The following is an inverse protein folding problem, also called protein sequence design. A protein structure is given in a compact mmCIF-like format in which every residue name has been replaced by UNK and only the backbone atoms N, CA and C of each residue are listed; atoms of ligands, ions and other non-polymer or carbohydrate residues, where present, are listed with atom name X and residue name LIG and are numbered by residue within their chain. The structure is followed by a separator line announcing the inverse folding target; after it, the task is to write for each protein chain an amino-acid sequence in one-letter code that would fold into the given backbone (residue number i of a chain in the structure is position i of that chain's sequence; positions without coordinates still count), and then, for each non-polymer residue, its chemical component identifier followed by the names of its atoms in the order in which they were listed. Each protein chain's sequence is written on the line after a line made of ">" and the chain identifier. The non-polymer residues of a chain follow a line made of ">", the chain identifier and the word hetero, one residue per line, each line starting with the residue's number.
data_IF_291864525186
#
_entry.id   IF_291864525186
#
_cell.length_a   1.000
_cell.length_b   1.000
_cell.length_c   1.000
_cell.angle_alpha   90.00
_cell.angle_beta   90.00
_cell.angle_gamma   90.00
#
_symmetry.space_group_name_H-M   'P 1'
#
loop_
_entity.id
_entity.type
_entity.pdbx_description
1 polymer ?
#
# COMPACT_ATOMS: atom_id res chain seq x y z
N UNK A 1 11.40 3.12 18.19
CA UNK A 1 10.20 2.11 18.05
C UNK A 1 9.99 2.34 16.75
N UNK A 2 9.79 3.01 15.58
CA UNK A 2 9.47 2.92 14.08
C UNK A 2 10.30 1.87 13.11
N UNK A 3 11.56 2.31 13.55
CA UNK A 3 13.03 1.53 13.04
C UNK A 3 12.98 -0.04 13.20
N UNK A 4 12.49 -0.10 14.27
CA UNK A 4 12.56 -1.73 14.99
C UNK A 4 11.23 -2.55 14.04
N UNK A 5 10.13 -1.63 14.34
CA UNK A 5 9.09 -2.03 13.19
C UNK A 5 9.41 -2.62 11.70
N UNK A 6 10.64 -2.07 10.85
CA UNK A 6 10.97 -2.54 9.83
C UNK A 6 12.61 -3.34 9.93
N UNK A 7 12.85 -3.98 11.49
CA UNK A 7 13.72 -4.52 12.11
C UNK A 7 15.24 -3.95 11.29
N UNK A 8 15.13 -2.07 11.59
CA UNK A 8 16.29 -1.47 11.93
C UNK A 8 16.76 -0.95 13.21
N UNK A 9 18.20 -0.82 13.82
CA UNK A 9 18.22 -0.93 15.18
C UNK A 9 18.06 0.78 15.35
N UNK A 10 17.75 1.02 16.09
CA UNK A 10 18.25 2.80 16.44
C UNK A 10 19.58 2.92 16.52
N UNK A 11 20.21 3.69 16.19
CA UNK A 11 21.66 3.68 15.90
C UNK A 11 22.26 5.47 16.55
N UNK A 12 23.33 5.44 17.44
CA UNK A 12 24.04 6.79 17.54
C UNK A 12 24.44 7.45 15.91
N UNK A 13 24.77 8.42 15.91
CA UNK A 13 25.61 8.74 14.74
C UNK A 13 26.78 8.00 14.46
N UNK A 14 27.76 7.48 15.38
CA UNK A 14 29.09 7.05 15.48
C UNK A 14 28.77 5.46 14.47
N UNK A 15 27.60 4.89 15.08
CA UNK A 15 27.43 3.66 15.06
C UNK A 15 26.89 3.56 13.39
N UNK A 16 25.70 4.95 13.26
CA UNK A 16 25.56 4.53 11.96
C UNK A 16 26.56 5.57 11.10
N UNK A 17 27.31 5.86 11.02
CA UNK A 17 28.75 6.67 10.21
C UNK A 17 29.51 5.20 9.73
N UNK A 18 29.53 4.13 10.58
CA UNK A 18 30.18 2.60 10.27
C UNK A 18 29.65 2.19 9.16
N UNK A 19 28.25 2.47 8.90
CA UNK A 19 27.56 1.54 7.71
C UNK A 19 27.18 2.51 6.98
N UNK A 20 27.79 3.67 6.85
CA UNK A 20 26.83 4.75 5.67
C UNK A 20 28.03 4.44 3.94
N UNK A 21 28.81 3.59 4.19
CA UNK A 21 29.52 3.25 2.79
C UNK A 21 28.59 2.05 2.16
N UNK A 22 27.50 1.05 3.03
CA UNK A 22 26.58 0.68 2.52
C UNK A 22 25.83 1.35 1.52
N UNK A 23 26.17 1.16 0.17
CA UNK A 23 25.68 2.05 -1.02
C UNK A 23 24.04 1.25 -0.98
N UNK A 24 24.02 0.11 -1.04
CA UNK A 24 22.94 -0.61 -1.28
C UNK A 24 21.74 -0.11 -0.12
N UNK A 25 22.22 -0.12 1.54
CA UNK A 25 21.42 0.58 2.35
C UNK A 25 20.65 2.08 2.24
N UNK A 26 22.12 2.31 2.30
CA UNK A 26 21.99 4.21 2.27
C UNK A 26 22.36 4.70 1.08
N UNK A 27 21.35 5.79 0.50
CA UNK A 27 21.99 6.52 -0.97
C UNK A 27 21.73 7.90 -0.04
N UNK A 28 23.50 8.32 -0.51
CA UNK A 28 23.67 9.66 0.02
C UNK A 28 22.93 10.94 -0.94
N UNK A 29 22.01 11.55 -0.77
CA UNK A 29 21.17 12.46 -1.01
C UNK A 29 22.04 14.01 -0.72
N UNK A 30 23.02 14.32 0.28
CA UNK A 30 23.56 15.78 0.19
C UNK A 30 24.89 15.36 0.96
N UNK A 31 25.17 16.31 1.69
CA UNK A 31 26.79 15.89 2.83
C UNK A 31 26.58 15.41 3.82
N UNK A 32 24.96 15.31 4.33
CA UNK A 32 24.60 15.32 5.85
C UNK A 32 23.42 14.66 6.12
N UNK A 33 22.90 13.96 4.55
CA UNK A 33 21.42 13.57 4.37
C UNK A 33 21.47 12.02 3.59
N UNK A 34 21.18 11.09 4.31
CA UNK A 34 20.97 9.35 3.92
C UNK A 34 19.89 9.22 3.51
N UNK A 35 19.29 8.35 2.57
CA UNK A 35 18.20 7.95 2.47
C UNK A 35 18.31 6.14 2.59
N UNK A 36 17.62 5.68 3.72
CA UNK A 36 17.57 4.39 3.75
C UNK A 36 16.71 3.38 3.18
N UNK A 37 17.19 2.56 2.11
CA UNK A 37 16.67 2.08 0.54
C UNK A 37 16.18 0.46 1.83
N UNK A 38 16.29 -0.12 2.40
CA UNK A 38 15.59 -0.98 3.22
C UNK A 38 14.89 -0.72 3.84
N UNK A 39 14.06 0.16 4.75
CA UNK A 39 13.22 0.78 4.98
C UNK A 39 11.99 1.50 4.28
N UNK A 40 12.44 2.30 3.23
CA UNK A 40 11.53 2.09 2.11
C UNK A 40 10.97 0.69 1.85
N UNK A 41 12.06 0.40 1.38
CA UNK A 41 11.26 -0.98 0.12
C UNK A 41 10.49 -1.96 1.69
N UNK A 42 10.87 -2.23 2.42
CA UNK A 42 9.90 -2.85 3.71
C UNK A 42 8.81 -1.83 3.75
N UNK A 43 8.38 -0.87 3.89
CA UNK A 43 7.45 0.26 4.00
C UNK A 43 6.58 0.26 2.88
N UNK A 44 6.87 0.15 1.51
CA UNK A 44 6.42 -0.20 0.14
C UNK A 44 5.80 -1.50 0.30
N UNK A 45 6.74 -2.21 0.64
CA UNK A 45 6.38 -4.12 0.80
C UNK A 45 4.92 -3.99 0.95
N UNK A 46 4.59 -3.59 2.11
CA UNK A 46 3.17 -3.90 3.10
C UNK A 46 2.21 -3.20 2.18
N UNK A 47 2.55 -1.91 1.81
CA UNK A 47 1.37 -1.23 0.55
C UNK A 47 1.19 -1.91 -0.44
N UNK A 48 2.03 -2.44 -1.26
CA UNK A 48 2.23 -3.15 -2.46
C UNK A 48 1.31 -4.63 -2.39
N UNK A 49 1.59 -5.61 -1.27
CA UNK A 49 1.26 -6.54 -0.65
C UNK A 49 -0.70 -6.38 -0.80
N UNK A 50 -0.52 -5.68 0.60
CA UNK A 50 -2.12 -5.22 0.80
C UNK A 50 -3.25 -5.09 -0.75
N UNK A 51 -2.20 -4.12 -1.57
CA UNK A 51 -3.11 -3.46 -2.99
C UNK A 51 -3.33 -4.98 -3.95
N UNK A 52 -2.20 -5.41 -3.99
CA UNK A 52 -2.28 -6.74 -4.58
C UNK A 52 -3.34 -8.06 -3.96
N UNK A 53 -3.67 -7.78 -2.88
CA UNK A 53 -4.29 -9.02 -2.40
C UNK A 53 -5.42 -8.76 -2.30
N UNK A 54 -5.84 -7.46 -1.78
CA UNK A 54 -7.15 -6.56 -2.54
C UNK A 54 -8.08 -6.75 -3.01
N UNK A 55 -7.12 -6.40 -4.46
CA UNK A 55 -7.25 -6.63 -5.84
C UNK A 55 -7.77 -7.29 -6.49
N UNK A 56 -7.07 -8.76 -6.30
CA UNK A 56 -7.26 -9.68 -6.59
C UNK A 56 -8.22 -10.86 -6.39
N UNK A 57 -8.32 -11.10 -4.26
CA UNK A 57 -9.96 -11.24 -3.96
C UNK A 57 -11.00 -10.42 -4.25
N UNK A 58 -11.17 -8.97 -4.39
CA UNK A 58 -12.19 -8.40 -5.04
C UNK A 58 -12.55 -8.45 -6.43
N UNK A 59 -11.37 -9.13 -7.39
CA UNK A 59 -11.95 -9.57 -8.80
C UNK A 59 -12.51 -10.72 -9.10
N UNK A 60 -12.13 -11.34 -7.63
CA UNK A 60 -12.49 -13.37 -7.80
C UNK A 60 -13.74 -12.94 -7.26
N UNK A 61 -14.21 -12.05 -6.22
CA UNK A 61 -15.61 -12.21 -5.70
C UNK A 61 -16.35 -11.66 -6.80
N UNK A 62 -16.05 -10.65 -7.76
CA UNK A 62 -17.16 -10.25 -8.60
C UNK A 62 -17.25 -10.99 -10.04
N UNK A 63 -16.40 -11.96 -9.79
CA UNK A 63 -15.48 -13.25 -11.11
C UNK A 63 -15.42 -12.16 -12.18
N UNK A 64 -13.99 -11.56 -12.00
CA UNK A 64 -13.51 -10.67 -13.12
C UNK A 64 -12.33 -10.99 -13.14
N UNK A 65 -11.47 -10.16 -14.10
CA UNK A 65 -9.75 -10.08 -13.42
C UNK A 65 -10.14 -8.54 -12.94
N UNK A 66 -8.32 -8.39 -12.36
CA UNK A 66 -8.72 -6.81 -11.83
C UNK A 66 -7.83 -6.13 -13.22
N UNK A 67 -7.77 -4.95 -13.59
CA UNK A 67 -7.15 -4.39 -14.06
C UNK A 67 -6.39 -2.97 -12.64
N UNK A 68 -5.27 -3.00 -12.49
CA UNK A 68 -4.82 -2.25 -11.38
C UNK A 68 -4.28 -1.34 -12.09
N UNK A 69 -4.62 -0.02 -11.74
CA UNK A 69 -3.90 1.57 -11.64
C UNK A 69 -3.36 1.69 -10.64
N UNK A 70 -2.02 2.26 -10.85
CA UNK A 70 -1.07 2.09 -9.58
C UNK A 70 -0.49 3.32 -10.06
N UNK A 71 -0.07 4.46 -8.81
CA UNK A 71 0.55 5.49 -8.60
C UNK A 71 1.68 5.88 -7.96
N UNK A 72 2.53 6.46 -7.96
CA UNK A 72 3.75 6.61 -7.20
C UNK A 72 3.44 6.95 -5.68
N UNK A 73 3.62 5.88 -4.74
CA UNK A 73 3.38 6.37 -3.64
C UNK A 73 4.77 7.17 -3.41
N UNK A 74 4.42 8.40 -2.84
CA UNK A 74 5.50 9.19 -1.94
C UNK A 74 6.73 9.62 -3.23
N UNK A 75 6.22 9.45 -4.68
CA UNK A 75 7.36 9.97 -5.96
C UNK A 75 6.83 11.12 -6.17
N UNK A 76 6.01 11.87 -5.48
CA UNK A 76 5.27 13.19 -5.93
C UNK A 76 6.21 13.82 -5.57
N UNK A 77 5.69 15.37 -4.80
CA UNK A 77 6.36 16.23 -3.65
C UNK A 77 7.34 15.62 -3.11
N UNK A 78 6.74 15.01 -1.87
CA UNK A 78 7.23 14.01 -1.07
C UNK A 78 8.60 12.82 -1.86
N UNK A 79 8.81 13.24 -2.77
CA UNK A 79 10.26 12.36 -3.16
C UNK A 79 11.65 12.95 -2.58
N UNK A 80 12.07 12.73 -1.79
CA UNK A 80 13.49 12.97 -1.31
C UNK A 80 14.39 12.76 -2.80
N UNK A 81 14.17 11.80 -3.46
CA UNK A 81 15.28 11.49 -4.36
C UNK A 81 15.18 11.14 -5.69
N UNK A 82 15.05 10.87 -7.26
CA UNK A 82 14.73 10.55 -8.23
C UNK A 82 14.86 8.84 -8.39
N UNK A 83 16.22 8.01 -7.68
CA UNK A 83 16.08 7.08 -7.33
C UNK A 83 15.06 6.49 -6.91
N UNK A 84 14.26 6.61 -5.75
CA UNK A 84 13.26 6.05 -5.61
C UNK A 84 12.21 5.18 -6.52
N UNK A 85 12.26 6.18 -7.91
CA UNK A 85 11.34 5.39 -9.05
C UNK A 85 12.18 3.98 -8.85
N UNK A 86 13.04 3.94 -9.00
CA UNK A 86 14.00 2.09 -9.13
C UNK A 86 13.42 1.39 -8.18
N UNK A 87 13.76 2.32 -6.88
CA UNK A 87 14.01 1.17 -5.79
C UNK A 87 12.35 0.99 -5.62
N UNK A 88 11.34 1.97 -5.90
CA UNK A 88 9.67 1.77 -5.95
C UNK A 88 9.43 0.28 -6.80
N UNK A 89 10.04 0.63 -7.94
CA UNK A 89 9.55 -0.68 -9.20
C UNK A 89 10.32 -2.04 -9.39
N UNK A 90 11.47 -1.76 -7.88
CA UNK A 90 12.11 -3.28 -8.05
C UNK A 90 10.94 -3.66 -7.05
N UNK A 91 11.10 -2.97 -6.01
CA UNK A 91 10.01 -3.72 -4.61
C UNK A 91 8.81 -4.22 -5.44
N UNK A 92 7.94 -3.50 -6.04
CA UNK A 92 6.94 -3.68 -6.67
C UNK A 92 6.57 -5.51 -7.36
N UNK A 93 7.67 -5.12 -8.66
CA UNK A 93 7.92 -6.46 -8.47
C UNK A 93 9.13 -7.97 -8.04
N UNK A 94 9.77 -7.52 -7.04
CA UNK A 94 9.58 -8.22 -5.84
C UNK A 94 8.63 -8.81 -5.05
N UNK A 95 7.68 -8.29 -5.25
CA UNK A 95 6.05 -8.29 -4.15
C UNK A 95 5.14 -8.85 -5.60
N UNK A 96 5.24 -8.68 -6.30
CA UNK A 96 4.12 -9.81 -7.26
C UNK A 96 4.60 -11.21 -7.57
N UNK A 97 6.19 -11.06 -7.77
CA UNK A 97 6.73 -12.58 -7.47
C UNK A 97 6.78 -13.46 -6.42
N UNK A 98 6.29 -12.79 -5.60
CA UNK A 98 6.34 -13.29 -3.94
C UNK A 98 4.90 -13.58 -3.76
N UNK A 99 3.83 -13.22 -4.11
CA UNK A 99 2.74 -13.31 -4.07
C UNK A 99 2.29 -14.61 -5.36
N UNK A 100 2.92 -14.52 -5.86
CA UNK A 100 2.53 -15.16 -7.43
C UNK A 100 1.39 -16.29 -7.41
N UNK A 101 1.98 -17.36 -6.63
CA UNK A 101 1.05 -18.20 -6.59
C UNK A 101 -0.36 -18.09 -6.12
N UNK A 102 -0.72 -16.68 -5.74
CA UNK A 102 -1.81 -16.41 -5.16
C UNK A 102 -2.52 -15.38 -5.95
N UNK A 103 -1.88 -14.72 -6.89
CA UNK A 103 -2.43 -13.33 -7.38
C UNK A 103 -3.28 -14.49 -9.10
N UNK A 104 -4.61 -14.81 -8.87
CA UNK A 104 -4.81 -15.71 -10.27
C UNK A 104 -5.73 -14.88 -10.64
N UNK A 105 -6.44 -13.56 -10.14
CA UNK A 105 -7.55 -12.36 -10.58
C UNK A 105 -6.70 -10.94 -11.21
N UNK A 106 -5.51 -11.06 -11.43
CA UNK A 106 -5.09 -10.04 -11.86
C UNK A 106 -4.39 -10.02 -13.20
N UNK A 107 -5.40 -9.50 -14.21
CA UNK A 107 -4.56 -9.73 -15.73
C UNK A 107 -3.61 -8.44 -16.16
N UNK A 108 -3.98 -7.10 -15.63
CA UNK A 108 -2.91 -6.31 -15.47
C UNK A 108 -2.81 -5.15 -14.37
N UNK A 109 -1.42 -5.01 -14.52
CA UNK A 109 -1.05 -3.51 -13.64
C UNK A 109 -0.54 -2.56 -14.56
N UNK A 110 -1.02 -1.40 -14.37
CA UNK A 110 -0.50 -0.26 -15.13
C UNK A 110 0.35 0.92 -13.87
N UNK A 111 1.30 1.74 -14.19
CA UNK A 111 2.31 1.97 -13.32
C UNK A 111 1.97 3.76 -14.11
N UNK A 112 1.77 4.35 -13.20
CA UNK A 112 1.30 5.88 -14.23
C UNK A 112 2.04 6.64 -13.42
N UNK A 113 2.63 7.77 -14.11
CA UNK A 113 3.35 8.64 -13.37
C UNK A 113 5.07 8.01 -13.48
N UNK A 114 5.21 6.88 -13.50
CA UNK A 114 6.68 6.33 -13.25
C UNK A 114 7.29 5.85 -14.33
N UNK A 115 8.28 6.66 -14.68
CA UNK A 115 8.54 5.87 -16.39
C UNK A 115 10.39 5.21 -15.25
N UNK A 116 10.26 4.11 -15.35
CA UNK A 116 10.75 3.21 -14.39
C UNK A 116 10.46 1.42 -14.87
N UNK A 117 11.51 1.17 -15.45
CA UNK A 117 11.28 -0.82 -15.90
C UNK A 117 10.25 -1.38 -14.33
N UNK A 118 9.97 -2.37 -14.58
CA UNK A 118 9.04 -3.04 -13.17
C UNK A 118 9.99 -4.33 -12.72
N UNK A 119 11.29 -4.25 -12.03
CA UNK A 119 12.31 -4.91 -12.15
C UNK A 119 12.72 -5.09 -13.63
N UNK A 120 12.72 -6.38 -14.08
CA UNK A 120 13.46 -6.89 -15.43
C UNK A 120 12.25 -6.51 -16.67
N UNK A 121 11.05 -5.90 -16.15
CA UNK A 121 9.86 -5.89 -17.48
C UNK A 121 9.61 -4.45 -17.42
N UNK A 122 9.93 -4.47 -18.94
CA UNK A 122 9.67 -3.21 -19.29
C UNK A 122 7.64 -3.15 -20.44
N UNK A 123 7.35 -1.83 -20.12
CA UNK A 123 6.26 -1.20 -20.80
C UNK A 123 5.78 -2.73 -21.95
N UNK A 124 4.47 -3.09 -21.47
CA UNK A 124 3.60 -4.32 -22.36
C UNK A 124 4.10 -5.79 -22.14
N UNK A 125 5.02 -5.71 -21.47
CA UNK A 125 6.07 -7.21 -21.16
C UNK A 125 5.06 -8.12 -19.38
N UNK A 126 5.29 -9.67 -19.73
CA UNK A 126 4.27 -10.06 -18.98
C UNK A 126 5.32 -10.68 -17.76
N UNK A 127 4.72 -10.02 -16.95
CA UNK A 127 5.32 -11.51 -15.80
C UNK A 127 4.57 -12.61 -15.58
N UNK A 128 5.01 -13.86 -16.06
CA UNK A 128 4.76 -15.36 -16.22
C UNK A 128 4.26 -15.73 -15.07
N UNK A 129 3.22 -16.33 -14.59
CA UNK A 129 2.87 -16.64 -13.39
C UNK A 129 2.19 -18.11 -13.77
N UNK A 130 2.79 -18.99 -13.25
CA UNK A 130 2.24 -20.93 -12.97
C UNK A 130 1.23 -20.39 -12.63
N UNK A 131 0.19 -21.42 -13.29
CA UNK A 131 -1.53 -21.72 -13.36
C UNK A 131 -2.26 -19.84 -13.17
N UNK A 132 -1.56 -19.31 -14.02
CA UNK A 132 -2.37 -18.27 -14.15
C UNK A 132 -3.78 -18.10 -15.31
N UNK A 133 -4.69 -17.94 -15.50
CA UNK A 133 -5.70 -18.02 -16.36
C UNK A 133 -4.85 -17.45 -17.56
N UNK A 134 -4.47 -16.32 -17.69
CA UNK A 134 -3.91 -15.63 -18.46
C UNK A 134 -1.92 -15.76 -18.89
N UNK A 135 -1.51 -16.38 -17.92
CA UNK A 135 -0.18 -17.01 -18.10
C UNK A 135 0.70 -16.21 -17.34
N UNK A 136 -0.44 -15.17 -16.90
CA UNK A 136 0.74 -14.08 -15.89
C UNK A 136 0.27 -12.69 -15.80
N UNK A 137 0.76 -12.08 -15.57
CA UNK A 137 0.14 -10.46 -15.19
C UNK A 137 1.05 -9.30 -16.57
N UNK A 138 0.21 -8.64 -17.29
CA UNK A 138 0.96 -7.82 -18.18
C UNK A 138 1.12 -6.21 -17.09
N UNK A 139 2.25 -5.99 -17.44
CA UNK A 139 2.62 -4.53 -17.10
C UNK A 139 2.69 -3.61 -18.23
N UNK A 140 1.90 -2.66 -17.83
CA UNK A 140 1.59 -1.08 -18.33
C UNK A 140 2.52 0.13 -17.94
N UNK A 141 2.92 0.42 -18.78
CA UNK A 141 4.64 1.94 -17.89
C UNK A 141 3.35 3.05 -18.81
N UNK A 142 2.86 3.58 -18.40
CA UNK A 142 2.25 4.44 -18.88
C UNK A 142 1.08 5.41 -18.27
N UNK A 143 1.44 6.77 -18.61
CA UNK A 143 0.69 7.76 -18.06
C UNK A 143 -1.03 7.94 -18.15
N UNK A 144 -1.67 7.21 -17.94
CA UNK A 144 -2.79 7.06 -17.92
C UNK A 144 -3.95 7.65 -16.79
N UNK A 145 -4.70 8.14 -16.45
CA UNK A 145 -5.70 8.92 -15.42
C UNK A 145 -6.54 7.95 -14.52
N UNK A 146 -6.32 7.72 -13.46
CA UNK A 146 -6.82 6.53 -12.71
C UNK A 146 -8.06 6.00 -12.86
N UNK A 147 -9.52 6.97 -13.43
CA UNK A 147 -10.59 6.72 -13.47
C UNK A 147 -10.63 6.66 -14.63
N UNK A 148 -9.92 6.71 -15.55
CA UNK A 148 -10.34 6.76 -17.30
C UNK A 148 -11.31 4.80 -17.43
N UNK A 149 -12.54 4.56 -18.51
CA UNK A 149 -12.98 3.72 -18.86
C UNK A 149 -11.66 3.38 -19.38
N UNK A 150 -12.23 1.33 -18.87
CA UNK A 150 -11.27 0.49 -19.60
C UNK A 150 -12.17 -0.27 -21.24
N UNK A 151 -11.01 0.05 -21.71
CA UNK A 151 -11.57 0.04 -23.51
C UNK A 151 -10.99 -1.30 -24.28
N UNK A 152 -11.43 -1.85 -25.20
CA UNK A 152 -10.91 -2.83 -25.97
C UNK A 152 -10.61 -4.10 -25.37
N UNK A 153 -9.44 -4.89 -25.04
CA UNK A 153 -9.12 -5.95 -24.41
C UNK A 153 -9.37 -5.87 -22.86
N UNK A 154 -9.39 -4.83 -22.60
CA UNK A 154 -9.26 -4.43 -20.87
C UNK A 154 -10.97 -3.95 -20.66
N UNK A 155 -11.96 -3.93 -21.79
CA UNK A 155 -13.22 -3.68 -21.35
C UNK A 155 -13.74 -4.97 -20.89
N UNK A 156 -14.66 -4.96 -19.40
CA UNK A 156 -15.07 -5.21 -18.86
C UNK A 156 -14.44 -5.81 -17.39
N UNK A 157 -13.11 -6.07 -17.36
CA UNK A 157 -12.45 -5.84 -15.67
C UNK A 157 -12.66 -4.87 -15.04
N UNK A 158 -12.52 -5.27 -13.80
CA UNK A 158 -12.62 -4.61 -12.37
C UNK A 158 -11.23 -3.76 -12.51
N UNK A 159 -11.45 -2.34 -12.53
CA UNK A 159 -10.49 -1.14 -12.72
C UNK A 159 -10.33 -0.86 -10.53
N UNK A 160 -9.32 -1.32 -10.23
CA UNK A 160 -8.40 -0.89 -8.90
C UNK A 160 -7.96 -0.18 -9.22
N UNK A 161 -8.11 0.99 -8.73
CA UNK A 161 -7.46 2.42 -8.74
C UNK A 161 -6.57 2.14 -6.76
N UNK A 162 -5.40 2.86 -6.86
CA UNK A 162 -4.46 3.30 -6.26
C UNK A 162 -4.72 4.47 -6.32
N UNK A 163 -4.36 5.22 -4.90
CA UNK A 163 -4.06 6.73 -4.64
C UNK A 163 -3.11 6.93 -3.35
N UNK A 164 -2.45 7.80 -4.01
CA UNK A 164 -1.24 8.73 -2.69
C UNK A 164 -2.04 9.09 -1.88
N UNK A 165 -1.93 9.19 -0.41
CA UNK A 165 -2.66 9.64 0.56
C UNK A 165 -1.04 10.02 1.76
N UNK A 166 -1.60 11.39 2.47
CA UNK A 166 -1.10 11.86 3.69
C UNK A 166 -1.76 11.24 4.55
N UNK A 167 -1.05 10.53 5.44
CA UNK A 167 -1.17 10.04 6.27
C UNK A 167 -1.45 10.56 7.82
N UNK A 168 -1.49 11.94 7.93
CA UNK A 168 -2.36 13.01 8.67
C UNK A 168 -3.10 14.03 8.40
N UNK A 169 -3.52 13.40 7.31
CA UNK A 169 -4.99 14.19 6.35
C UNK A 169 -6.08 13.22 6.66
N UNK A 170 -7.36 13.52 6.19
CA UNK A 170 -8.34 13.10 5.96
C UNK A 170 -8.38 12.46 4.47
N UNK A 171 -9.13 11.63 3.67
CA UNK A 171 -8.73 10.93 2.88
C UNK A 171 -8.86 12.41 1.71
N UNK A 172 -8.64 12.75 0.67
CA UNK A 172 -8.78 13.86 0.11
C UNK A 172 -7.84 15.42 0.23
N UNK A 173 -7.75 15.41 1.40
CA UNK A 173 -6.41 16.00 2.04
C UNK A 173 -6.66 17.49 1.91
N UNK A 174 -5.87 18.11 0.58
CA UNK A 174 -6.03 19.42 0.12
C UNK A 174 -8.07 20.18 -0.55
N UNK A 175 -8.20 19.04 -0.72
CA UNK A 175 -10.16 18.74 -1.07
C UNK A 175 -10.63 19.51 0.21
N UNK A 176 -10.53 19.13 1.54
CA UNK A 176 -10.63 19.82 2.59
C UNK A 176 -10.89 21.66 2.99
N UNK A 177 -9.44 21.81 2.13
CA UNK A 177 -9.04 23.04 1.64
C UNK A 177 -9.84 23.86 0.45
N UNK A 178 -10.47 23.37 -0.12
CA UNK A 178 -11.17 23.53 -1.27
C UNK A 178 -10.19 23.74 -2.05
N UNK A 179 -9.28 22.88 -2.22
CA UNK A 179 -8.26 23.07 -3.33
C UNK A 179 -7.96 22.07 -4.33
N UNK A 180 -9.33 21.68 -5.47
CA UNK A 180 -10.35 20.73 -5.37
C UNK A 180 -9.01 20.49 -6.93
N UNK A 181 -7.71 21.14 -7.09
CA UNK A 181 -6.95 20.59 -8.22
C UNK A 181 -5.33 20.90 -8.08
N UNK A 182 -5.04 20.39 -6.63
CA UNK A 182 -3.79 20.56 -6.23
C UNK A 182 -2.83 19.58 -6.40
N UNK A 183 -3.44 18.42 -6.08
CA UNK A 183 -2.85 16.92 -6.08
C UNK A 183 -3.92 15.79 -6.48
N UNK A 184 -3.26 14.74 -6.41
CA UNK A 184 -3.95 13.67 -6.67
C UNK A 184 -5.02 13.57 -5.78
N UNK A 185 -4.70 13.30 -4.26
CA UNK A 185 -5.69 13.80 -3.13
C UNK A 185 -7.13 14.24 -3.20
N UNK A 186 -7.33 15.33 -4.03
CA UNK A 186 -8.02 16.61 -4.41
C UNK A 186 -9.28 15.65 -5.45
N UNK A 187 -8.50 15.36 -6.51
CA UNK A 187 -8.68 14.73 -7.61
C UNK A 187 -9.32 13.54 -6.70
N UNK A 188 -9.06 12.35 -6.32
CA UNK A 188 -9.53 11.12 -5.65
C UNK A 188 -10.51 11.28 -5.02
N UNK A 189 -11.09 12.57 -4.16
CA UNK A 189 -12.06 12.82 -3.40
C UNK A 189 -13.02 13.34 -4.55
N UNK A 190 -12.55 14.09 -6.00
CA UNK A 190 -13.94 14.50 -6.53
C UNK A 190 -14.60 13.47 -7.42
N UNK A 191 -13.10 12.55 -7.66
CA UNK A 191 -13.72 11.52 -8.55
C UNK A 191 -14.62 10.02 -8.28
N UNK A 192 -14.47 10.37 -6.34
CA UNK A 192 -14.79 8.87 -6.30
C UNK A 192 -15.74 9.46 -4.76
N UNK A 193 -15.75 8.25 -3.82
CA UNK A 193 -16.37 8.67 -2.72
C UNK A 193 -15.46 8.33 -1.41
N UNK A 194 -14.23 8.23 -1.37
CA UNK A 194 -13.39 8.24 -0.72
C UNK A 194 -13.47 9.49 0.83
N UNK A 195 -14.03 10.44 0.41
CA UNK A 195 -14.22 12.05 1.42
C UNK A 195 -15.07 11.08 2.90
N UNK A 196 -15.96 10.47 2.05
CA UNK A 196 -17.40 9.82 2.86
C UNK A 196 -16.74 8.50 3.28
N UNK A 197 -16.72 7.44 2.62
CA UNK A 197 -16.44 6.19 2.80
C UNK A 197 -15.72 6.29 3.49
N UNK A 198 -14.31 6.83 3.69
CA UNK A 198 -13.16 6.81 4.52
C UNK A 198 -12.93 7.32 5.37
N UNK A 199 -13.87 8.37 5.59
CA UNK A 199 -14.02 9.10 7.13
C UNK A 199 -14.54 8.93 8.72
N UNK A 200 -13.87 8.67 9.14
CA UNK A 200 -14.35 8.19 10.52
C UNK A 200 -15.54 9.23 10.85
N UNK A 201 -15.66 10.28 10.40
CA UNK A 201 -16.01 11.03 11.16
C UNK A 201 -17.71 11.08 10.35
N UNK A 202 -17.88 10.03 9.22
CA UNK A 202 -18.83 10.20 8.61
C UNK A 202 -19.88 9.07 8.15
N UNK A 203 -18.57 8.00 8.10
CA UNK A 203 -18.83 6.51 8.00
C UNK A 203 -18.37 5.65 9.25
N UNK A 204 -19.28 5.23 10.09
CA UNK A 204 -19.16 4.35 11.37
C UNK A 204 -18.22 3.07 11.18
N UNK A 205 -18.52 3.10 9.85
CA UNK A 205 -18.17 1.24 9.42
C UNK A 205 -16.69 1.49 9.30
N UNK A 206 -15.76 2.96 9.02
CA UNK A 206 -14.71 3.14 9.54
C UNK A 206 -13.98 3.06 10.56
N UNK A 207 -14.00 1.52 11.58
CA UNK A 207 -13.77 1.36 12.87
C UNK A 207 -13.16 0.20 13.03
N UNK A 208 -12.89 -0.23 14.00
CA UNK A 208 -11.57 -1.76 14.06
C UNK A 208 -12.50 -2.81 14.26
N UNK A 209 -13.73 -2.34 14.27
CA UNK A 209 -15.06 -3.67 14.38
C UNK A 209 -15.02 -4.42 13.01
N UNK A 210 -14.86 -3.46 11.59
CA UNK A 210 -14.45 -3.86 10.21
C UNK A 210 -12.93 -4.19 9.80
N UNK A 211 -12.07 -3.91 10.52
CA UNK A 211 -11.05 -4.49 10.25
C UNK A 211 -10.66 -5.72 9.30
N UNK A 212 -9.93 -5.67 8.14
CA UNK A 212 -10.01 -6.66 7.49
C UNK A 212 -8.11 -6.73 7.43
N UNK A 213 -7.84 -7.99 7.31
CA UNK A 213 -6.05 -8.32 7.21
C UNK A 213 -6.23 -9.11 5.79
N UNK A 214 -5.17 -8.48 5.07
CA UNK A 214 -4.84 -8.93 3.86
C UNK A 214 -3.86 -10.24 4.36
N UNK A 215 -3.55 -11.66 3.48
CA UNK A 215 -3.20 -12.62 3.99
C UNK A 215 -2.67 -13.32 2.71
N UNK A 216 -1.16 -14.09 2.98
CA UNK A 216 -1.33 -14.88 1.42
C UNK A 216 -2.40 -15.79 0.86
N UNK A 217 -3.38 -15.57 2.02
CA UNK A 217 -4.75 -16.72 1.83
C UNK A 217 -6.18 -15.55 1.19
N UNK A 218 -6.37 -14.22 0.95
CA UNK A 218 -7.05 -13.31 0.33
C UNK A 218 -7.29 -12.36 2.10
N UNK A 219 -8.25 -11.52 2.12
CA UNK A 219 -8.70 -10.65 2.94
C UNK A 219 -9.61 -11.66 4.10
N UNK A 220 -8.97 -11.78 4.98
CA UNK A 220 -10.14 -12.09 6.04
C UNK A 220 -10.64 -10.93 7.03
N UNK A 221 -11.57 -11.39 8.51
CA UNK A 221 -11.76 -10.52 9.52
C UNK A 221 -10.62 -10.73 10.65
N UNK A 222 -10.58 -9.70 11.37
CA UNK A 222 -9.43 -9.57 12.75
C UNK A 222 -9.75 -10.63 13.05
N UNK A 223 -10.83 -11.11 13.53
CA UNK A 223 -11.49 -12.37 14.46
C UNK A 223 -11.06 -13.38 14.10
N UNK A 224 -11.16 -14.15 12.31
CA UNK A 224 -10.86 -15.37 11.21
C UNK A 224 -9.43 -15.05 11.63
N UNK A 225 -8.50 -14.03 11.44
CA UNK A 225 -7.10 -13.80 11.78
C UNK A 225 -6.15 -14.47 12.70
N UNK A 226 -7.17 -13.85 14.10
CA UNK A 226 -6.48 -14.49 15.32
C UNK A 226 -6.88 -15.82 15.71
N UNK A 227 -8.34 -16.52 15.39
CA UNK A 227 -8.77 -17.56 15.32
C UNK A 227 -7.44 -18.38 14.66
N UNK A 228 -6.99 -17.99 13.43
CA UNK A 228 -5.97 -19.30 12.57
C UNK A 228 -4.48 -19.04 13.43
N UNK A 229 -4.36 -17.71 13.64
CA UNK A 229 -2.96 -17.39 14.07
C UNK A 229 -2.83 -18.05 15.59
N UNK A 230 -3.86 -18.11 16.31
CA UNK A 230 -3.60 -19.40 17.56
C UNK A 230 -3.54 -20.59 17.06
N UNK A 231 -3.42 -20.98 16.04
CA UNK A 231 -2.26 -22.27 15.44
C UNK A 231 -0.89 -22.28 15.52
N UNK A 232 0.08 -22.98 15.80
CA UNK A 232 1.17 -22.94 15.86
C UNK A 232 1.63 -22.44 15.00
N UNK A 233 1.23 -22.10 13.71
CA UNK A 233 2.70 -22.12 12.30
C UNK A 233 2.77 -21.00 11.32
N UNK A 234 1.90 -19.34 12.41
CA UNK A 234 1.75 -18.61 11.50
C UNK A 234 2.67 -16.74 12.07
N UNK A 235 3.63 -16.42 10.91
CA UNK A 235 3.86 -15.28 11.01
C UNK A 235 2.83 -14.10 10.24
N UNK A 236 2.59 -13.24 10.70
CA UNK A 236 1.38 -12.11 10.93
C UNK A 236 2.62 -10.35 10.22
N UNK A 237 1.41 -10.08 9.28
CA UNK A 237 1.41 -8.40 9.24
C UNK A 237 -0.22 -8.13 9.78
N UNK A 238 -0.19 -7.23 10.14
CA UNK A 238 -1.63 -6.52 10.67
C UNK A 238 -1.69 -5.12 9.63
N UNK A 239 -2.96 -5.10 9.49
CA UNK A 239 -2.93 -3.47 8.42
C UNK A 239 -4.33 -2.71 8.95
N UNK A 240 -4.50 -1.55 9.61
CA UNK A 240 -5.06 -1.43 10.31
C UNK A 240 -4.99 0.43 9.44
N UNK A 241 -6.58 0.41 8.48
CA UNK A 241 -6.79 2.06 8.30
C UNK A 241 -5.65 3.04 9.34
N UNK A 242 -4.60 3.89 8.62
CA UNK A 242 -3.55 4.48 9.19
C UNK A 242 -2.67 3.68 10.04
N UNK A 243 -2.59 2.90 10.23
CA UNK A 243 -1.41 1.70 10.97
C UNK A 243 -1.22 0.61 10.74
N UNK A 244 0.54 0.33 10.66
CA UNK A 244 0.37 -0.99 10.46
C UNK A 244 1.16 -1.63 12.15
N UNK A 245 0.99 -2.83 12.55
CA UNK A 245 1.16 -3.07 13.96
C UNK A 245 1.57 -4.50 13.62
N UNK A 246 2.74 -4.85 14.68
CA UNK A 246 3.28 -5.83 14.53
C UNK A 246 3.07 -6.53 15.72
N UNK A 247 2.89 -7.85 15.99
CA UNK A 247 2.14 -8.40 17.24
C UNK A 247 3.67 -9.91 17.51
N UNK A 248 4.50 -9.55 18.67
CA UNK A 248 5.06 -10.62 18.56
C UNK A 248 4.66 -11.80 20.24
N UNK A 249 5.27 -13.14 19.87
CA UNK A 249 5.05 -13.38 20.77
C UNK A 249 5.94 -13.43 22.15
N UNK A 250 5.50 -12.40 23.16
CA UNK A 250 6.19 -11.92 24.17
C UNK A 250 5.49 -10.39 24.73
N UNK A 251 4.07 -10.90 25.29
CA UNK A 251 3.39 -10.82 26.05
C UNK A 251 2.68 -8.89 26.17
N UNK A 252 1.51 -8.67 25.63
CA UNK A 252 0.68 -7.57 26.42
C UNK A 252 -0.49 -7.90 25.90
N UNK A 253 -1.41 -8.75 27.13
CA UNK A 253 -2.71 -9.03 26.88
C UNK A 253 -3.22 -7.63 26.97
N UNK A 254 -3.71 -7.11 26.47
CA UNK A 254 -4.94 -5.87 26.95
C UNK A 254 -6.48 -6.59 26.67
N UNK A 255 -6.95 -6.59 27.86
CA UNK A 255 -8.21 -6.73 28.15
C UNK A 255 -9.40 -5.51 27.82
N UNK A 256 -10.22 -5.78 26.87
CA UNK A 256 -11.30 -4.84 26.50
C UNK A 256 -11.76 -3.85 27.49
N UNK A 257 -11.35 -2.50 27.45
CA UNK A 257 -12.22 -1.84 28.40
C UNK A 257 -11.87 -0.45 28.55
N UNK A 258 -12.36 0.52 27.93
CA UNK A 258 -12.08 2.24 28.34
C UNK A 258 -10.56 2.68 27.80
N UNK A 259 -10.80 3.74 27.07
CA UNK A 259 -10.36 4.92 26.81
C UNK A 259 -8.68 4.90 26.54
N UNK A 260 -8.15 5.16 25.31
CA UNK A 260 -6.89 5.12 24.55
C UNK A 260 -6.57 6.35 26.04
N UNK A 261 -5.22 6.05 26.48
CA UNK A 261 -4.53 6.56 27.38
C UNK A 261 -3.76 7.13 26.34
N UNK A 262 -3.53 8.65 26.99
CA UNK A 262 -2.47 10.13 27.08
C UNK A 262 -1.18 9.93 26.11
N UNK A 263 -0.60 8.75 26.77
CA UNK A 263 0.63 8.33 25.77
C UNK A 263 0.19 7.17 24.33
N UNK A 264 -1.23 6.84 24.54
CA UNK A 264 -1.68 5.77 23.56
C UNK A 264 -2.02 6.91 21.94
N UNK A 265 -2.36 8.04 22.58
CA UNK A 265 -3.19 9.22 21.85
C UNK A 265 -2.24 10.18 21.41
N UNK A 266 -0.99 10.58 22.21
CA UNK A 266 0.27 10.87 21.78
C UNK A 266 1.12 10.10 20.78
N UNK A 267 1.35 8.86 20.91
CA UNK A 267 1.78 7.94 19.75
C UNK A 267 0.85 7.78 18.53
N UNK A 268 -0.75 7.36 18.71
CA UNK A 268 -1.56 7.85 17.57
C UNK A 268 -1.09 9.02 16.80
N UNK A 269 -1.04 10.22 17.26
CA UNK A 269 -0.83 11.02 16.76
C UNK A 269 0.78 11.81 16.39
N UNK A 270 2.01 11.17 17.11
CA UNK A 270 3.39 10.58 16.59
C UNK A 270 3.36 9.79 15.43
N UNK A 271 2.22 8.67 15.55
CA UNK A 271 2.27 7.66 14.55
C UNK A 271 1.86 8.66 13.32
N UNK A 272 0.89 9.15 13.39
CA UNK A 272 0.04 10.07 12.21
C UNK A 272 1.02 10.92 11.24
N UNK A 273 1.98 11.49 11.49
CA UNK A 273 2.90 12.77 11.19
C UNK A 273 3.63 12.37 10.11
N UNK A 274 3.34 10.87 9.75
CA UNK A 274 4.89 10.80 8.93
C UNK A 274 4.38 9.87 7.97
N UNK A 275 2.97 9.56 7.62
CA UNK A 275 2.41 8.17 7.43
C UNK A 275 2.11 9.07 5.74
N UNK A 276 2.38 7.66 4.69
CA UNK A 276 1.78 7.69 3.37
C UNK A 276 1.34 6.24 3.48
N UNK A 277 -0.47 5.98 3.16
CA UNK A 277 -0.87 4.74 2.94
C UNK A 277 -1.92 4.51 2.00
N UNK A 278 -1.40 3.39 1.44
CA UNK A 278 -2.51 3.26 0.38
C UNK A 278 -4.15 2.72 0.69
N UNK A 279 -5.20 3.35 0.36
CA UNK A 279 -6.64 3.20 0.45
C UNK A 279 -6.35 2.89 -0.93
N UNK A 280 -7.39 1.12 -1.36
CA UNK A 280 -8.12 0.59 -2.42
C UNK A 280 -9.19 1.18 -3.02
N UNK A 281 -9.70 1.97 -3.87
CA UNK A 281 -10.92 2.43 -4.54
C UNK A 281 -11.65 1.81 -5.23
N UNK A 282 -12.32 1.25 -5.26
CA UNK A 282 -13.80 0.19 -6.07
C UNK A 282 -14.81 0.84 -6.10
N UNK A 283 -14.76 1.20 -7.76
CA UNK A 283 -16.23 1.53 -8.33
C UNK A 283 -16.57 0.32 -9.25
N UNK A 284 -17.81 0.02 -8.21
CA UNK A 284 -18.90 -0.92 -9.17
C UNK A 284 -19.40 -0.03 -9.62
N UNK A 285 -19.42 0.30 -10.88
CA UNK A 285 -20.35 1.04 -12.19
C UNK A 285 -21.76 -0.31 -12.40
N UNK A 286 -22.93 0.19 -11.60
CA UNK A 286 -24.18 -0.12 -11.96
C UNK A 286 -24.74 0.30 -13.12
N UNK A 287 -24.56 -0.66 -14.70
CA UNK A 287 -25.25 -0.08 -15.46
C UNK A 287 -26.15 0.31 -15.70
N UNK A 288 -26.60 1.51 -15.67
CA UNK A 288 -27.87 2.63 -16.33
C UNK A 288 -27.57 2.59 -17.75
#
# INVERSE_FOLDING_TARGET
>A
LFLNFYGEPCLSYDELSNQLDDTKKYKKLSSDKYFNNYAYEKRLSLSFDTLLVEANQRAKEVNKMAFVHVVGIGLGVWRASRHQDAVFMKSFSQRIRFLSSTLTNIANICFSYINHPCGKYADKQRVDIPNHPLGGIKIHIENRNPHDRLAGEDAGKLLVVSYAWDGNALPGNEFWLGQLAASGDPAAAASTQIAELHNAHINPNVSAANLRIATLNGVETFHDYIRRAASPDVLCIVHVNSASFHLNKGGLFFETHALLTAEARALIRSVMNQWLAIKVNFLVGSTG
#
